data_IF_550733088046
#
_entry.id   IF_550733088046
#
_cell.length_a   1.000
_cell.length_b   1.000
_cell.length_c   1.000
_cell.angle_alpha   90.00
_cell.angle_beta   90.00
_cell.angle_gamma   90.00
#
_symmetry.space_group_name_H-M   'P 1'
#
loop_
_entity.id
_entity.type
_entity.pdbx_description
1 polymer ?
#
# COMPACT_ATOMS: atom_id res chain seq x y z
N UNK A 1 0.08 23.97 0.99
CA UNK A 1 0.73 23.60 -0.01
C UNK A 1 0.81 23.62 -1.38
N UNK A 2 1.99 24.33 -2.14
CA UNK A 2 2.10 24.27 -3.72
C UNK A 2 2.78 23.36 -3.95
N UNK A 3 2.01 21.78 -4.78
CA UNK A 3 2.67 20.79 -5.39
C UNK A 3 2.35 21.05 -6.56
N UNK A 4 3.57 20.42 -7.61
CA UNK A 4 3.59 20.39 -8.76
C UNK A 4 3.99 18.90 -8.93
N UNK A 5 3.50 18.16 -10.37
CA UNK A 5 3.03 16.67 -10.13
C UNK A 5 3.31 16.61 -11.94
N UNK A 6 4.85 15.83 -11.82
CA UNK A 6 5.16 15.74 -13.48
C UNK A 6 4.35 14.39 -13.67
N UNK A 7 3.91 14.04 -14.30
CA UNK A 7 3.24 12.74 -14.81
C UNK A 7 1.47 12.93 -14.68
N UNK A 8 0.73 13.01 -15.72
CA UNK A 8 -0.61 12.36 -16.03
C UNK A 8 -1.15 10.78 -15.80
N UNK A 9 -0.21 9.93 -15.53
CA UNK A 9 -0.30 8.62 -15.44
C UNK A 9 -1.47 8.13 -14.38
N UNK A 10 -1.77 7.10 -14.36
CA UNK A 10 -2.72 6.68 -12.99
C UNK A 10 -2.77 6.94 -11.82
N UNK A 11 -0.85 6.81 -11.92
CA UNK A 11 0.00 6.87 -10.54
C UNK A 11 -0.48 8.66 -10.03
N UNK A 12 0.04 9.74 -11.13
CA UNK A 12 -0.30 11.15 -10.89
C UNK A 12 -1.61 11.19 -11.06
N UNK A 13 -2.62 10.94 -11.68
CA UNK A 13 -4.32 11.03 -11.20
C UNK A 13 -4.36 10.40 -9.81
N UNK A 14 -3.69 9.15 -9.42
CA UNK A 14 -4.32 8.83 -7.54
C UNK A 14 -3.72 10.00 -6.76
N UNK A 15 -2.63 10.28 -7.08
CA UNK A 15 -1.87 11.39 -6.39
C UNK A 15 -2.37 12.95 -6.10
N UNK A 16 -3.30 13.06 -7.63
CA UNK A 16 -4.00 14.04 -7.44
C UNK A 16 -5.27 14.13 -6.72
N UNK A 17 -6.38 12.76 -6.67
CA UNK A 17 -7.19 12.79 -5.73
C UNK A 17 -6.78 12.63 -4.56
N UNK A 18 -5.78 12.24 -3.87
CA UNK A 18 -5.62 12.17 -2.63
C UNK A 18 -5.04 13.63 -2.16
N UNK A 19 -3.88 14.31 -2.90
CA UNK A 19 -3.60 15.29 -2.31
C UNK A 19 -4.89 16.21 -2.22
N UNK A 20 -5.61 16.45 -3.34
CA UNK A 20 -7.03 17.36 -3.62
C UNK A 20 -7.50 17.80 -2.21
N UNK A 21 -7.72 16.29 -1.22
CA UNK A 21 -8.45 16.06 0.24
C UNK A 21 -7.69 17.13 1.04
N UNK A 22 -6.28 17.36 0.68
CA UNK A 22 -6.07 18.34 1.66
C UNK A 22 -5.71 19.66 1.33
N UNK A 23 -6.56 20.09 0.86
CA UNK A 23 -6.59 21.97 0.05
C UNK A 23 -4.93 22.28 -0.19
N UNK A 24 -4.66 21.34 -0.87
CA UNK A 24 -3.08 22.16 -1.85
C UNK A 24 -4.10 22.70 -3.32
N UNK A 25 -3.02 23.62 -3.70
CA UNK A 25 -2.52 24.42 -4.50
C UNK A 25 -2.12 23.27 -5.56
N UNK A 26 -2.21 22.49 -6.78
CA UNK A 26 -1.85 21.22 -7.08
C UNK A 26 -1.58 22.31 -9.14
N UNK A 27 -0.29 21.65 -9.18
CA UNK A 27 -0.17 21.68 -10.75
C UNK A 27 0.05 20.76 -10.89
N UNK A 28 -0.30 20.17 -12.23
CA UNK A 28 0.01 19.00 -13.11
C UNK A 28 0.60 19.22 -14.37
N UNK A 29 1.68 17.98 -14.73
CA UNK A 29 2.38 18.64 -16.26
C UNK A 29 2.45 17.15 -16.34
N UNK A 30 1.96 17.30 -17.85
CA UNK A 30 2.20 16.27 -18.74
C UNK A 30 2.28 16.62 -20.55
N UNK A 31 2.95 15.70 -21.19
CA UNK A 31 2.91 15.79 -22.56
C UNK A 31 1.82 15.81 -23.38
N UNK A 32 0.94 14.53 -22.40
CA UNK A 32 -0.57 14.57 -23.11
C UNK A 32 -1.62 15.10 -22.56
N UNK A 33 -2.19 15.85 -23.57
CA UNK A 33 -3.50 17.09 -23.09
C UNK A 33 -4.84 16.40 -22.69
N UNK A 34 -4.81 14.85 -23.62
CA UNK A 34 -5.98 14.42 -23.06
C UNK A 34 -5.82 13.63 -21.51
N UNK A 35 -4.90 13.10 -20.75
CA UNK A 35 -4.44 12.84 -19.71
C UNK A 35 -4.71 14.04 -18.77
N UNK A 36 -4.34 15.15 -18.82
CA UNK A 36 -4.50 16.38 -18.24
C UNK A 36 -6.11 17.17 -18.22
N UNK A 37 -6.55 16.83 -19.21
CA UNK A 37 -7.93 17.58 -19.58
C UNK A 37 -8.99 16.01 -18.45
N UNK A 38 -8.48 14.94 -18.72
CA UNK A 38 -9.65 14.03 -17.79
C UNK A 38 -9.09 14.46 -16.35
N UNK A 39 -8.08 14.51 -16.05
CA UNK A 39 -7.95 14.95 -14.66
C UNK A 39 -8.26 16.13 -13.85
N UNK A 40 -8.14 16.95 -15.32
CA UNK A 40 -8.81 18.80 -14.42
C UNK A 40 -10.51 18.37 -14.24
N UNK A 41 -11.33 17.45 -14.94
CA UNK A 41 -12.52 17.53 -14.64
C UNK A 41 -13.05 17.03 -13.67
N UNK A 42 -12.26 16.25 -12.95
CA UNK A 42 -12.47 15.68 -11.70
C UNK A 42 -12.28 16.16 -10.92
N UNK A 43 -11.16 17.05 -10.92
CA UNK A 43 -10.27 17.84 -9.63
C UNK A 43 -9.68 19.19 -10.31
N UNK A 44 -9.69 20.07 -9.07
CA UNK A 44 -9.40 21.55 -9.24
C UNK A 44 -8.20 21.13 -9.19
N UNK A 45 -7.27 21.09 -10.56
CA UNK A 45 -5.90 21.52 -10.92
C UNK A 45 -5.61 22.14 -11.71
N UNK A 46 -4.56 22.92 -11.71
CA UNK A 46 -3.68 23.70 -13.07
C UNK A 46 -3.18 22.72 -13.64
N UNK A 47 -3.87 21.91 -15.25
CA UNK A 47 -3.23 21.43 -15.90
C UNK A 47 -2.42 22.44 -16.80
N UNK A 48 -0.83 21.54 -17.26
CA UNK A 48 -0.28 22.13 -18.01
C UNK A 48 0.55 21.24 -19.06
N UNK A 49 0.31 21.47 -20.16
CA UNK A 49 0.96 20.85 -21.33
C UNK A 49 2.58 20.92 -21.45
N UNK A 50 3.32 19.82 -21.31
CA UNK A 50 4.73 19.84 -21.88
C UNK A 50 5.92 19.15 -20.75
N UNK A 51 6.61 19.10 -20.92
CA UNK A 51 8.18 17.78 -20.19
C UNK A 51 8.20 18.67 -18.83
N UNK A 52 7.97 17.95 -17.93
CA UNK A 52 8.60 18.64 -16.57
C UNK A 52 10.12 18.66 -16.16
N UNK A 53 10.50 18.17 -16.95
CA UNK A 53 12.21 18.20 -17.32
C UNK A 53 12.64 19.65 -17.79
N UNK A 54 11.34 19.94 -18.78
CA UNK A 54 11.93 21.49 -19.34
C UNK A 54 11.81 22.56 -18.25
N UNK A 55 12.92 22.99 -17.97
CA UNK A 55 13.24 24.62 -17.10
C UNK A 55 12.19 25.51 -17.39
N UNK A 56 11.51 25.75 -18.77
CA UNK A 56 10.63 27.11 -19.29
C UNK A 56 9.20 26.35 -18.67
N UNK A 57 9.07 25.41 -19.01
CA UNK A 57 7.98 24.37 -18.11
C UNK A 57 7.93 24.55 -16.68
N UNK A 58 9.10 24.34 -16.34
CA UNK A 58 9.18 24.49 -14.38
C UNK A 58 8.67 26.15 -14.32
N UNK A 59 9.82 27.10 -14.83
CA UNK A 59 9.38 28.64 -14.79
C UNK A 59 7.75 28.49 -15.11
N UNK A 60 7.05 28.35 -15.69
CA UNK A 60 5.73 28.81 -16.05
C UNK A 60 4.53 28.35 -15.12
N UNK A 61 4.96 27.22 -14.31
CA UNK A 61 4.32 26.43 -13.22
C UNK A 61 5.00 27.23 -12.24
N UNK A 62 5.63 28.00 -11.41
CA UNK A 62 5.91 28.88 -10.86
C UNK A 62 6.30 28.14 -9.71
N UNK A 63 7.77 27.48 -10.28
CA UNK A 63 8.29 26.53 -9.82
C UNK A 63 9.18 26.81 -8.10
N UNK A 64 9.28 28.15 -8.50
CA UNK A 64 10.01 28.79 -7.51
C UNK A 64 9.29 28.94 -5.96
N UNK A 65 8.15 28.99 -6.59
CA UNK A 65 7.04 29.30 -4.92
C UNK A 65 6.30 27.88 -4.88
N UNK A 66 6.73 26.65 -5.11
CA UNK A 66 6.67 24.96 -5.12
C UNK A 66 7.11 24.96 -4.17
N UNK A 67 6.33 24.38 -2.68
CA UNK A 67 6.81 23.52 -1.60
C UNK A 67 7.18 22.11 -2.10
N UNK A 68 6.95 21.70 -2.88
CA UNK A 68 7.41 19.99 -3.39
C UNK A 68 7.13 19.85 -5.10
N UNK A 69 7.93 18.78 -5.95
CA UNK A 69 8.03 18.78 -6.82
C UNK A 69 7.36 17.09 -6.41
N UNK A 70 6.77 16.59 -7.38
CA UNK A 70 6.91 14.81 -7.39
C UNK A 70 6.75 14.59 -9.00
N UNK A 71 7.58 13.80 -9.45
CA UNK A 71 7.95 13.55 -10.68
C UNK A 71 7.82 11.66 -10.41
N UNK A 72 6.66 11.98 -11.61
CA UNK A 72 5.89 10.43 -11.94
C UNK A 72 5.58 10.04 -12.84
N UNK A 73 6.60 10.30 -13.99
CA UNK A 73 5.97 10.27 -14.94
C UNK A 73 6.84 8.86 -15.35
N UNK A 74 6.53 7.98 -16.81
CA UNK A 74 7.11 6.40 -16.75
C UNK A 74 8.38 6.92 -17.23
N UNK A 75 8.71 7.64 -17.26
CA UNK A 75 10.44 7.38 -17.46
C UNK A 75 11.66 8.73 -16.60
N UNK A 76 12.28 7.33 -15.98
CA UNK A 76 13.20 7.77 -14.93
C UNK A 76 14.06 8.73 -15.16
N UNK A 77 15.16 8.84 -16.09
CA UNK A 77 15.31 9.86 -16.64
C UNK A 77 14.70 11.47 -16.56
N UNK A 78 13.62 11.74 -17.31
CA UNK A 78 13.06 12.83 -17.05
C UNK A 78 12.60 12.96 -15.32
N UNK A 79 12.21 11.77 -14.51
CA UNK A 79 11.73 12.82 -13.55
C UNK A 79 12.95 12.96 -12.71
N UNK A 80 14.65 12.07 -12.38
CA UNK A 80 15.59 12.83 -12.16
C UNK A 80 16.13 13.69 -12.58
N UNK A 81 15.98 14.04 -13.73
CA UNK A 81 16.40 15.85 -14.21
C UNK A 81 15.23 16.57 -14.01
N UNK A 82 14.09 16.65 -13.94
CA UNK A 82 13.11 17.36 -13.56
C UNK A 82 13.61 17.47 -11.95
N UNK A 83 13.92 16.86 -11.35
CA UNK A 83 14.37 17.31 -9.40
C UNK A 83 15.65 17.93 -10.01
N UNK A 84 17.09 17.47 -10.29
CA UNK A 84 17.98 18.26 -10.46
C UNK A 84 17.54 19.84 -11.28
N UNK A 85 16.59 19.89 -11.89
CA UNK A 85 16.50 21.28 -12.72
C UNK A 85 15.66 21.80 -11.71
N UNK A 86 14.69 21.27 -10.84
CA UNK A 86 13.86 22.33 -9.56
C UNK A 86 14.78 22.14 -8.58
N UNK A 87 15.91 21.34 -7.75
CA UNK A 87 16.94 22.06 -6.94
C UNK A 87 17.20 23.03 -7.65
N UNK A 88 18.26 22.95 -9.26
CA UNK A 88 19.26 24.43 -9.35
C UNK A 88 18.56 25.18 -9.66
N UNK A 89 17.59 25.35 -10.32
CA UNK A 89 16.84 26.56 -10.79
C UNK A 89 15.71 27.47 -9.83
N UNK A 90 15.68 26.32 -9.23
CA UNK A 90 14.17 27.53 -8.60
C UNK A 90 14.71 26.78 -6.83
N UNK A 91 14.86 26.11 -6.16
CA UNK A 91 15.50 25.81 -4.62
C UNK A 91 14.29 25.21 -4.04
N UNK A 92 13.55 24.19 -5.15
CA UNK A 92 12.29 23.65 -4.40
C UNK A 92 12.80 22.90 -3.40
N UNK A 93 12.46 22.71 -2.26
CA UNK A 93 12.70 21.98 -0.50
C UNK A 93 12.74 20.66 -0.52
N UNK A 94 11.59 19.92 -1.19
CA UNK A 94 11.50 18.74 -1.98
C UNK A 94 11.14 17.88 -2.89
N UNK A 95 11.74 17.34 -3.27
CA UNK A 95 11.83 16.68 -4.33
C UNK A 95 11.74 14.91 -4.62
N UNK A 96 10.81 14.69 -5.11
CA UNK A 96 10.48 12.96 -4.71
C UNK A 96 10.30 12.70 -6.55
N UNK A 97 10.61 11.47 -6.64
CA UNK A 97 11.37 11.39 -7.97
C UNK A 97 10.79 9.70 -8.13
N UNK A 98 10.03 9.32 -8.93
CA UNK A 98 9.61 7.46 -9.59
C UNK A 98 10.97 7.30 -10.24
N UNK A 99 11.40 6.09 -9.34
CA UNK A 99 12.55 5.23 -10.58
C UNK A 99 12.01 3.83 -10.48
N UNK A 100 11.59 2.99 -11.64
CA UNK A 100 11.51 1.88 -11.84
C UNK A 100 12.76 0.93 -12.38
N UNK A 101 13.76 1.57 -12.72
CA UNK A 101 15.42 1.21 -13.46
C UNK A 101 16.17 0.59 -12.50
N UNK A 102 16.14 -0.79 -12.25
CA UNK A 102 17.28 -1.34 -11.05
C UNK A 102 18.35 -0.42 -11.32
N UNK A 103 19.16 0.17 -12.14
CA UNK A 103 20.43 0.31 -12.69
C UNK A 103 20.49 1.42 -11.71
N UNK A 104 19.43 2.28 -11.40
CA UNK A 104 19.66 3.35 -10.63
C UNK A 104 19.51 3.05 -9.02
N UNK A 105 18.61 2.10 -9.00
CA UNK A 105 18.41 1.72 -7.54
C UNK A 105 19.32 0.70 -7.03
N UNK A 106 20.62 0.30 -7.30
CA UNK A 106 21.86 -0.60 -7.00
C UNK A 106 22.04 0.27 -5.47
N UNK A 107 22.66 -0.69 -4.60
CA UNK A 107 23.05 -0.10 -3.43
C UNK A 107 24.53 0.38 -3.21
N UNK A 108 25.28 0.10 -4.45
CA UNK A 108 26.83 0.47 -4.76
C UNK A 108 26.36 2.38 -5.11
N UNK A 109 24.90 2.58 -5.51
CA UNK A 109 24.50 3.97 -6.46
C UNK A 109 24.45 4.86 -5.48
N UNK A 110 23.67 4.51 -4.55
CA UNK A 110 23.66 5.26 -3.36
C UNK A 110 24.03 6.99 -3.01
N UNK A 111 24.96 7.10 -3.42
CA UNK A 111 25.95 8.03 -3.60
C UNK A 111 25.35 9.07 -4.32
N UNK A 112 24.69 8.80 -5.44
CA UNK A 112 24.19 9.41 -6.05
C UNK A 112 22.88 10.44 -5.94
N UNK A 113 22.25 9.90 -4.81
CA UNK A 113 21.00 10.41 -4.28
C UNK A 113 21.31 11.27 -3.05
N UNK A 114 21.79 12.78 -3.21
CA UNK A 114 22.17 13.52 -2.58
C UNK A 114 21.99 14.72 -3.35
N UNK A 115 22.39 16.45 -2.25
CA UNK A 115 22.24 17.90 -3.48
C UNK A 115 23.37 18.13 -4.01
N UNK A 116 24.93 16.96 -4.20
CA UNK A 116 25.80 17.82 -4.93
C UNK A 116 25.69 17.16 -6.04
N UNK A 117 24.96 15.83 -6.24
CA UNK A 117 24.55 15.07 -7.58
C UNK A 117 23.31 14.76 -8.42
N UNK A 118 22.70 14.23 -7.31
CA UNK A 118 20.76 14.24 -8.19
C UNK A 118 20.02 14.17 -6.75
N UNK A 119 19.85 15.65 -6.47
CA UNK A 119 18.80 16.23 -5.32
C UNK A 119 17.37 15.42 -5.46
N UNK A 120 17.21 14.43 -5.45
CA UNK A 120 15.94 13.68 -4.73
C UNK A 120 16.18 13.23 -3.23
N UNK A 121 15.04 13.26 -2.93
CA UNK A 121 14.68 13.36 -1.13
C UNK A 121 14.35 12.24 -0.82
N UNK A 122 13.46 11.69 -1.98
CA UNK A 122 12.44 10.33 -1.80
C UNK A 122 13.10 9.68 -3.36
N UNK A 123 13.25 8.38 -3.57
CA UNK A 123 13.46 7.77 -4.80
C UNK A 123 12.04 6.61 -4.44
N UNK A 124 11.27 6.65 -5.51
CA UNK A 124 10.06 5.64 -5.22
C UNK A 124 9.86 4.87 -6.14
N UNK A 125 9.72 3.59 -5.87
CA UNK A 125 10.21 2.36 -6.39
C UNK A 125 8.89 1.37 -6.30
N UNK A 126 7.74 2.11 -7.09
CA UNK A 126 6.54 0.86 -7.09
C UNK A 126 6.15 0.08 -7.43
N UNK A 127 7.36 -0.91 -8.06
CA UNK A 127 6.91 -2.06 -8.38
C UNK A 127 7.78 -2.90 -7.48
N UNK A 128 8.67 -2.37 -6.39
CA UNK A 128 9.10 -3.35 -5.33
C UNK A 128 8.54 -3.14 -3.92
N UNK A 129 7.47 -1.77 -3.57
CA UNK A 129 6.57 -1.59 -2.86
C UNK A 129 5.62 -2.45 -3.12
N UNK A 130 4.80 -2.76 -4.27
CA UNK A 130 3.91 -3.94 -4.60
C UNK A 130 4.24 -5.15 -3.87
N UNK A 131 5.98 -5.48 -4.45
CA UNK A 131 6.17 -7.07 -4.55
C UNK A 131 6.62 -7.18 -2.76
N UNK A 132 6.39 -5.97 -1.77
CA UNK A 132 6.66 -6.28 -0.65
C UNK A 132 5.71 -6.47 -0.02
N UNK A 133 4.47 -5.79 -0.49
CA UNK A 133 3.29 -5.99 -0.04
C UNK A 133 2.73 -7.35 0.01
N UNK A 134 2.84 -8.05 -2.01
CA UNK A 134 2.70 -9.03 -1.98
C UNK A 134 3.19 -10.36 -0.96
N UNK A 135 4.64 -10.43 -0.59
CA UNK A 135 5.42 -10.85 0.34
C UNK A 135 4.59 -11.22 1.67
N UNK A 136 3.71 -9.42 2.04
CA UNK A 136 3.45 -9.66 3.04
C UNK A 136 2.04 -10.94 3.09
N UNK A 137 1.17 -10.35 2.15
CA UNK A 137 -0.31 -11.69 2.12
C UNK A 137 0.65 -12.87 1.82
N UNK A 138 1.84 -13.28 1.48
CA UNK A 138 1.99 -14.43 1.43
C UNK A 138 2.60 -15.28 2.32
N UNK A 139 2.88 -14.07 3.28
CA UNK A 139 3.52 -14.74 4.92
C UNK A 139 1.97 -14.93 5.80
N UNK A 140 0.81 -14.37 5.48
CA UNK A 140 0.04 -14.52 6.25
C UNK A 140 -1.18 -14.70 5.40
N UNK A 141 -1.35 -16.01 4.88
CA UNK A 141 -2.78 -16.43 3.96
C UNK A 141 -3.81 -15.97 4.51
N UNK A 142 -4.72 -15.83 3.18
CA UNK A 142 -5.99 -15.62 3.92
C UNK A 142 -6.55 -13.90 4.04
N UNK A 143 -5.28 -13.17 4.24
CA UNK A 143 -5.27 -11.66 4.05
C UNK A 143 -5.75 -11.11 3.28
N UNK A 144 -6.40 -10.06 3.33
CA UNK A 144 -6.75 -9.10 2.04
C UNK A 144 -5.68 -7.80 1.93
N UNK A 145 -4.48 -7.62 3.49
CA UNK A 145 -3.93 -6.61 3.59
C UNK A 145 -3.02 -6.78 4.82
N UNK A 146 -1.49 -6.75 5.00
CA UNK A 146 -0.91 -6.55 5.85
C UNK A 146 -0.26 -4.98 5.81
N UNK A 147 -0.11 -4.14 6.88
CA UNK A 147 0.82 -3.16 7.04
C UNK A 147 1.37 -3.47 8.34
N UNK A 148 2.97 -3.68 7.88
CA UNK A 148 4.05 -3.47 9.44
C UNK A 148 4.18 -2.23 10.08
N UNK A 149 3.62 -2.16 11.03
CA UNK A 149 4.33 -0.76 11.88
C UNK A 149 5.13 -1.51 13.23
N UNK A 150 5.99 -0.45 13.76
CA UNK A 150 6.60 -0.88 14.82
C UNK A 150 8.08 -1.85 14.04
N UNK A 151 8.40 -1.51 12.87
CA UNK A 151 9.61 -2.16 12.72
C UNK A 151 9.42 -3.60 12.39
N UNK A 152 7.91 -3.79 12.34
CA UNK A 152 7.71 -4.82 11.89
C UNK A 152 7.02 -6.08 13.17
N UNK A 153 7.44 -5.46 14.26
CA UNK A 153 6.66 -6.39 15.17
C UNK A 153 4.82 -6.47 15.21
N UNK A 154 4.65 -5.00 14.89
CA UNK A 154 2.93 -5.28 15.04
C UNK A 154 2.74 -5.09 13.83
N UNK A 155 1.06 -5.93 13.05
CA UNK A 155 1.04 -6.03 12.08
C UNK A 155 -0.64 -5.17 12.08
N UNK A 156 -0.89 -4.15 11.62
CA UNK A 156 -2.51 -3.93 11.40
C UNK A 156 -2.88 -4.56 9.85
N UNK A 157 -3.87 -5.83 10.03
CA UNK A 157 -3.91 -7.10 8.30
C UNK A 157 -5.66 -6.52 8.74
N UNK A 158 -5.85 -7.17 7.53
CA UNK A 158 -7.38 -7.14 7.17
C UNK A 158 -7.59 -8.36 6.34
N UNK A 159 -8.86 -9.34 6.94
CA UNK A 159 -9.28 -10.19 5.91
C UNK A 159 -11.10 -10.22 6.26
N UNK A 160 -11.60 -10.86 4.97
CA UNK A 160 -12.90 -11.15 5.33
C UNK A 160 -13.63 -12.42 6.06
N UNK A 161 -14.66 -11.82 6.37
CA UNK A 161 -14.95 -13.22 7.28
C UNK A 161 -16.18 -13.91 6.14
N UNK A 162 -15.61 -14.80 5.79
CA UNK A 162 -16.23 -16.12 5.08
C UNK A 162 -17.14 -16.65 5.86
N UNK A 163 -17.01 -17.42 6.98
CA UNK A 163 -17.49 -18.24 7.35
C UNK A 163 -18.25 -17.42 8.45
N UNK A 164 -19.81 -18.37 9.17
CA UNK A 164 -20.75 -17.61 10.02
C UNK A 164 -21.26 -18.43 11.25
N UNK A 165 -20.27 -19.66 11.03
CA UNK A 165 -20.43 -20.92 11.92
C UNK A 165 -19.69 -20.78 12.68
N UNK A 166 -18.57 -19.77 13.37
CA UNK A 166 -17.57 -19.51 14.24
C UNK A 166 -18.16 -19.23 15.20
N UNK A 167 -17.93 -19.21 16.23
CA UNK A 167 -17.94 -18.67 17.98
C UNK A 167 -18.17 -17.14 18.02
N UNK A 168 -17.67 -16.62 17.12
CA UNK A 168 -17.16 -15.25 17.30
C UNK A 168 -18.45 -14.18 16.73
N UNK A 169 -18.96 -15.07 15.94
CA UNK A 169 -20.38 -14.65 15.04
C UNK A 169 -21.39 -14.12 16.13
N UNK A 170 -21.46 -14.58 17.08
CA UNK A 170 -22.24 -14.78 18.02
C UNK A 170 -22.32 -13.62 19.31
N UNK A 171 -21.15 -13.21 19.48
CA UNK A 171 -20.73 -12.38 20.54
C UNK A 171 -20.36 -10.91 19.94
N UNK A 172 -20.45 -9.86 20.90
CA UNK A 172 -20.48 -8.18 20.67
C UNK A 172 -19.17 -8.29 20.38
N UNK A 173 -18.21 -7.13 19.62
CA UNK A 173 -16.89 -6.48 19.62
C UNK A 173 -16.53 -6.49 20.81
N UNK A 174 -16.67 -5.93 21.54
CA UNK A 174 -16.19 -5.50 23.27
C UNK A 174 -15.90 -6.90 23.27
N UNK A 175 -17.13 -8.74 23.76
CA UNK A 175 -16.53 -9.64 24.12
C UNK A 175 -15.51 -10.29 23.03
N UNK A 176 -14.93 -10.22 21.79
CA UNK A 176 -14.30 -10.67 20.77
C UNK A 176 -13.25 -9.98 21.11
N UNK A 177 -12.72 -8.24 21.72
CA UNK A 177 -11.66 -8.16 21.60
C UNK A 177 -11.19 -8.76 23.32
N UNK A 178 -12.36 -8.66 24.13
CA UNK A 178 -11.51 -9.37 25.30
C UNK A 178 -11.08 -10.54 25.42
N UNK A 179 -11.57 -11.46 24.68
CA UNK A 179 -10.69 -12.49 24.24
C UNK A 179 -9.43 -12.54 23.77
N UNK A 180 -9.37 -11.42 22.47
CA UNK A 180 -8.23 -10.81 21.68
C UNK A 180 -6.78 -10.39 23.07
N UNK A 181 -7.43 -10.08 23.32
CA UNK A 181 -6.47 -9.54 25.18
C UNK A 181 -5.47 -10.46 25.00
N UNK A 182 -5.90 -12.05 25.33
CA UNK A 182 -4.93 -12.50 25.59
C UNK A 182 -3.65 -13.04 24.46
N UNK A 183 -3.95 -12.72 23.36
CA UNK A 183 -3.01 -12.64 22.23
C UNK A 183 -2.37 -11.56 21.96
N UNK A 184 -2.32 -10.49 23.01
CA UNK A 184 -2.53 -8.78 22.48
C UNK A 184 -2.80 -8.44 21.05
N UNK A 185 -4.03 -8.63 21.07
CA UNK A 185 -5.17 -7.98 19.76
C UNK A 185 -6.54 -7.45 19.31
N UNK A 186 -6.42 -7.00 18.99
CA UNK A 186 -7.60 -6.43 19.00
C UNK A 186 -8.01 -6.07 17.53
N UNK A 187 -9.85 -6.33 17.19
CA UNK A 187 -10.57 -5.79 16.17
C UNK A 187 -10.49 -4.00 16.38
N UNK A 188 -9.84 -3.54 15.33
CA UNK A 188 -9.80 -1.91 15.65
C UNK A 188 -10.52 -1.30 14.14
N UNK A 189 -11.58 -1.91 13.36
CA UNK A 189 -11.78 -1.21 12.70
C UNK A 189 -13.07 -2.57 12.05
N UNK A 190 -14.00 -2.32 11.36
CA UNK A 190 -14.75 -3.15 10.73
C UNK A 190 -15.12 -2.61 9.37
N UNK A 191 -15.20 -3.07 7.79
CA UNK A 191 -15.84 -2.78 6.94
C UNK A 191 -16.71 -3.33 6.47
N UNK A 192 -17.91 -2.89 6.76
CA UNK A 192 -19.29 -3.92 5.97
C UNK A 192 -20.07 -2.60 4.95
N UNK A 193 -19.42 -3.36 3.54
CA UNK A 193 -19.77 -2.89 2.61
C UNK A 193 -18.88 -0.97 1.90
N UNK A 194 -19.30 -0.48 2.14
CA UNK A 194 -18.97 0.75 2.28
C UNK A 194 -18.92 1.47 3.24
N UNK A 195 -19.31 1.25 4.09
CA UNK A 195 -19.50 1.80 5.76
C UNK A 195 -18.56 1.27 6.71
N UNK A 196 -17.46 2.10 7.06
CA UNK A 196 -16.48 1.72 8.19
C UNK A 196 -17.29 2.06 9.83
N UNK A 197 -16.79 1.06 10.29
CA UNK A 197 -17.34 0.90 11.94
C UNK A 197 -15.93 0.92 12.84
N UNK A 198 -15.92 1.93 13.37
CA UNK A 198 -14.73 2.08 14.33
C UNK A 198 -15.62 1.31 15.48
N UNK A 199 -13.99 0.94 16.45
CA UNK A 199 -14.59 0.05 17.47
C UNK A 199 -14.88 0.84 18.71
N UNK A 200 -15.36 1.73 18.58
CA UNK A 200 -15.80 2.53 19.92
C UNK A 200 -17.42 2.55 20.14
N UNK A 201 -18.20 1.19 19.72
CA UNK A 201 -19.07 1.29 19.73
C UNK A 201 -19.64 -0.13 20.21
N UNK A 202 -20.36 -0.48 21.66
CA UNK A 202 -20.72 -1.74 22.45
C UNK A 202 -20.98 -2.75 21.87
N UNK A 203 -22.19 -2.63 20.97
CA UNK A 203 -22.90 -3.56 20.57
C UNK A 203 -22.66 -3.63 18.92
N UNK A 204 -21.74 -3.70 18.53
CA UNK A 204 -21.11 -4.22 17.45
C UNK A 204 -21.21 -5.75 17.19
N UNK A 205 -22.12 -6.06 16.02
CA UNK A 205 -21.27 -7.40 15.45
C UNK A 205 -20.79 -8.23 14.16
N UNK A 206 -20.20 -9.33 14.49
CA UNK A 206 -19.81 -9.49 12.71
C UNK A 206 -20.56 -9.98 12.14
N UNK A 207 -20.43 -9.63 10.69
CA UNK A 207 -21.47 -10.29 9.79
C UNK A 207 -20.70 -10.61 8.84
N UNK A 208 -21.66 -11.94 7.84
CA UNK A 208 -20.71 -12.32 6.68
C UNK A 208 -20.63 -11.19 5.65
N UNK A 209 -19.28 -11.05 4.95
CA UNK A 209 -18.59 -10.31 4.00
C UNK A 209 -18.06 -9.06 4.92
N UNK A 210 -18.15 -8.99 6.42
CA UNK A 210 -17.22 -7.85 6.53
C UNK A 210 -15.72 -8.14 6.49
N UNK A 211 -15.02 -7.16 5.95
CA UNK A 211 -13.85 -6.81 6.57
C UNK A 211 -13.38 -6.69 7.64
N UNK A 212 -12.59 -6.99 8.25
CA UNK A 212 -12.47 -7.22 9.71
C UNK A 212 -10.50 -6.39 9.41
N UNK A 213 -10.27 -5.51 10.00
CA UNK A 213 -8.68 -4.63 10.47
C UNK A 213 -8.84 -5.32 11.83
N UNK A 214 -7.45 -6.32 12.12
CA UNK A 214 -7.10 -6.68 13.88
C UNK A 214 -6.04 -6.16 13.58
N UNK A 215 -5.04 -5.52 14.70
CA UNK A 215 -4.15 -4.60 15.58
C UNK A 215 -3.65 -5.89 16.14
N UNK A 216 -1.64 -7.02 15.85
CA UNK A 216 -1.47 -7.28 16.88
C UNK A 216 -0.13 -7.73 16.83
N UNK A 217 0.60 -8.07 17.73
CA UNK A 217 1.90 -8.56 17.41
C UNK A 217 2.06 -9.79 16.33
N UNK A 218 3.00 -9.38 15.46
CA UNK A 218 3.45 -10.28 14.08
C UNK A 218 3.36 -11.63 14.38
N UNK A 219 4.04 -12.10 15.39
CA UNK A 219 3.87 -13.48 16.15
C UNK A 219 2.78 -13.89 16.11
N UNK A 220 1.63 -13.40 16.94
CA UNK A 220 0.11 -13.73 17.24
C UNK A 220 -0.70 -13.76 16.03
N UNK A 221 0.20 -13.53 14.55
CA UNK A 221 -1.02 -13.10 13.10
C UNK A 221 -1.96 -14.71 13.09
N UNK A 222 -1.00 -15.53 13.56
CA UNK A 222 -1.67 -16.98 12.73
C UNK A 222 -3.07 -17.41 13.71
N UNK A 223 -2.25 -17.32 15.05
CA UNK A 223 -3.49 -17.76 16.17
C UNK A 223 -4.68 -16.94 16.55
N UNK A 224 -4.48 -15.40 16.17
CA UNK A 224 -5.71 -14.52 15.92
C UNK A 224 -6.41 -15.26 14.60
N UNK A 225 -5.92 -15.26 13.43
CA UNK A 225 -6.72 -15.65 12.20
C UNK A 225 -7.62 -16.67 12.22
N UNK A 226 -6.69 -18.05 13.12
CA UNK A 226 -7.51 -18.68 13.61
C UNK A 226 -8.43 -19.31 14.45
N UNK A 227 -9.05 -17.68 15.17
CA UNK A 227 -9.92 -17.75 16.02
C UNK A 227 -11.09 -17.40 15.23
N UNK A 228 -10.71 -17.05 13.75
CA UNK A 228 -11.48 -16.66 12.75
C UNK A 228 -12.29 -17.64 11.81
N UNK A 229 -11.60 -18.43 12.27
CA UNK A 229 -11.67 -19.73 11.38
C UNK A 229 -11.52 -19.82 9.63
N UNK A 230 -10.15 -18.62 9.87
CA UNK A 230 -9.45 -18.27 8.60
C UNK A 230 -7.89 -19.68 9.00
N UNK A 231 -8.23 -21.14 8.20
CA UNK A 231 -6.95 -22.30 8.37
C UNK A 231 -6.07 -21.27 7.18
N UNK A 232 -4.91 -21.90 8.29
CA UNK A 232 -3.33 -21.05 8.11
C UNK A 232 -2.93 -22.61 6.88
N UNK A 233 -2.71 -22.93 5.88
CA UNK A 233 -1.36 -23.51 5.53
C UNK A 233 -0.81 -22.57 4.73
N UNK A 234 0.42 -22.61 4.72
CA UNK A 234 1.75 -22.39 4.38
C UNK A 234 1.53 -22.18 3.00
N UNK A 235 1.33 -21.42 1.92
CA UNK A 235 1.97 -20.96 0.51
C UNK A 235 3.21 -21.85 0.07
N UNK A 236 2.72 -23.23 -0.35
CA UNK A 236 3.86 -23.71 -0.70
C UNK A 236 4.45 -24.30 -2.74
N UNK A 237 3.18 -23.63 -3.10
CA UNK A 237 3.12 -24.11 -4.64
C UNK A 237 2.87 -22.43 -5.02
N UNK A 238 3.75 -21.31 -5.55
CA UNK A 238 3.24 -20.36 -6.35
C UNK A 238 3.42 -20.49 -7.87
N UNK A 239 2.38 -19.44 -8.51
CA UNK A 239 2.22 -19.09 -9.64
C UNK A 239 2.09 -17.39 -9.99
N UNK A 240 3.39 -17.24 -10.88
CA UNK A 240 3.43 -15.62 -11.03
C UNK A 240 2.84 -15.77 -12.51
N UNK A 241 1.94 -14.47 -12.98
CA UNK A 241 1.80 -14.65 -14.09
C UNK A 241 2.51 -12.59 -14.74
N UNK A 242 3.43 -12.64 -15.61
CA UNK A 242 4.22 -11.07 -15.51
C UNK A 242 5.39 -11.57 -15.22
N UNK A 243 6.82 -11.30 -16.46
CA UNK A 243 7.98 -10.92 -16.17
C UNK A 243 8.65 -9.77 -15.78
N UNK A 244 8.52 -8.89 -14.67
CA UNK A 244 8.91 -7.41 -14.24
C UNK A 244 9.58 -7.26 -12.86
N UNK A 245 9.54 -6.54 -12.70
CA UNK A 245 10.50 -5.86 -11.50
C UNK A 245 9.76 -6.25 -9.91
N UNK A 246 8.13 -6.83 -9.88
CA UNK A 246 8.03 -7.54 -9.38
C UNK A 246 8.09 -8.64 -8.74
N UNK A 247 7.92 -9.42 -10.08
CA UNK A 247 7.57 -10.78 -10.26
C UNK A 247 9.34 -11.18 -9.71
N UNK A 248 10.15 -10.90 -10.46
CA UNK A 248 11.98 -10.59 -9.59
C UNK A 248 11.82 -10.63 -8.44
N UNK A 249 11.09 -9.29 -7.83
CA UNK A 249 11.65 -9.41 -6.11
C UNK A 249 10.90 -10.42 -5.83
N UNK A 250 10.10 -10.60 -5.94
CA UNK A 250 9.04 -12.05 -5.22
C UNK A 250 9.53 -12.96 -5.26
N UNK A 251 10.02 -13.56 -6.72
CA UNK A 251 10.47 -14.84 -6.89
C UNK A 251 12.10 -14.84 -6.24
N UNK A 252 12.93 -13.80 -5.87
CA UNK A 252 14.27 -13.96 -5.12
C UNK A 252 13.80 -14.03 -4.01
N UNK A 253 13.11 -13.72 -3.63
CA UNK A 253 12.82 -13.70 -1.67
C UNK A 253 12.15 -15.23 -1.54
N UNK A 254 11.05 -15.53 -2.42
CA UNK A 254 10.73 -17.33 -2.48
C UNK A 254 11.72 -18.12 -2.66
N UNK A 255 12.95 -17.77 -3.25
CA UNK A 255 13.97 -19.06 -3.36
C UNK A 255 14.45 -18.89 -2.15
N UNK A 256 14.47 -18.34 -1.00
CA UNK A 256 14.88 -17.95 0.15
C UNK A 256 14.23 -18.59 1.11
N UNK A 257 13.02 -19.18 0.86
CA UNK A 257 11.80 -19.53 1.71
C UNK A 257 11.94 -21.30 1.64
N UNK A 258 11.92 -22.00 2.95
CA UNK A 258 12.13 -22.99 2.75
C UNK A 258 10.80 -24.04 2.61
N UNK A 259 9.97 -23.22 3.00
CA UNK A 259 8.65 -23.75 2.88
C UNK A 259 8.15 -23.76 1.45
N UNK A 260 8.42 -22.96 0.27
CA UNK A 260 8.17 -22.78 -0.98
C UNK A 260 8.94 -24.15 -1.49
N UNK A 261 7.51 -25.22 -1.96
CA UNK A 261 7.71 -26.45 -2.78
C UNK A 261 8.51 -25.95 -4.71
N UNK A 262 7.69 -25.04 -5.15
CA UNK A 262 7.55 -24.76 -6.12
C UNK A 262 7.60 -23.28 -6.45
N UNK A 263 8.13 -22.10 -7.20
CA UNK A 263 7.76 -21.01 -7.76
C UNK A 263 7.50 -21.39 -9.35
N UNK A 264 7.08 -20.70 -10.27
CA UNK A 264 6.79 -20.46 -11.41
C UNK A 264 6.20 -19.02 -11.76
N UNK A 265 6.83 -18.89 -12.61
CA UNK A 265 6.83 -17.35 -13.10
C UNK A 265 6.30 -17.54 -15.00
N UNK A 266 4.90 -17.04 -15.58
CA UNK A 266 4.79 -17.46 -17.05
C UNK A 266 4.52 -15.97 -17.52
N UNK A 267 5.14 -16.03 -18.56
CA UNK A 267 5.67 -14.70 -19.26
C UNK A 267 5.59 -14.94 -21.06
N UNK A 268 4.67 -13.91 -21.55
CA UNK A 268 4.64 -14.48 -22.97
C UNK A 268 5.25 -14.14 -24.13
N UNK A 269 6.11 -12.63 -23.44
CA UNK A 269 7.45 -12.28 -24.10
C UNK A 269 8.26 -13.03 -23.58
N UNK A 270 9.11 -13.80 -24.78
CA UNK A 270 10.04 -14.81 -24.84
C UNK A 270 11.38 -13.85 -24.35
N UNK A 271 11.32 -12.44 -24.72
CA UNK A 271 12.81 -11.84 -24.32
C UNK A 271 12.94 -11.59 -22.63
N UNK A 272 11.35 -11.30 -22.36
CA UNK A 272 11.33 -11.05 -21.25
C UNK A 272 11.59 -12.11 -20.32
N UNK A 273 11.09 -13.38 -20.55
CA UNK A 273 11.32 -14.42 -20.22
C UNK A 273 12.83 -14.95 -19.85
N UNK A 274 13.51 -14.74 -20.51
CA UNK A 274 14.97 -14.86 -20.82
C UNK A 274 15.66 -14.40 -19.96
N UNK A 275 15.90 -12.89 -19.70
CA UNK A 275 16.21 -12.07 -18.81
C UNK A 275 15.57 -12.06 -17.22
N UNK A 276 14.33 -12.51 -17.47
CA UNK A 276 14.32 -12.68 -15.59
C UNK A 276 14.60 -14.13 -15.11
N UNK A 277 14.72 -15.16 -16.04
CA UNK A 277 15.51 -16.54 -15.51
C UNK A 277 17.00 -16.73 -15.83
N UNK A 278 17.97 -15.26 -16.34
CA UNK A 278 19.19 -15.26 -16.04
C UNK A 278 19.60 -14.32 -14.86
N UNK A 279 18.92 -14.39 -14.10
CA UNK A 279 18.71 -13.99 -12.76
C UNK A 279 18.27 -14.82 -11.39
N UNK A 280 17.48 -15.74 -11.70
CA UNK A 280 17.00 -16.64 -10.84
C UNK A 280 17.39 -17.92 -11.04
N UNK A 281 17.37 -18.87 -9.61
CA UNK A 281 18.57 -19.99 -9.40
C UNK A 281 17.13 -21.28 -9.59
N UNK A 282 15.74 -21.19 -8.50
CA UNK A 282 15.08 -21.96 -8.24
C UNK A 282 13.68 -22.20 -9.05
N UNK A 283 13.53 -21.06 -9.12
CA UNK A 283 12.35 -20.40 -10.08
C UNK A 283 12.35 -20.77 -11.62
N UNK A 284 11.07 -21.45 -11.36
CA UNK A 284 10.93 -22.03 -13.17
C UNK A 284 9.92 -20.87 -13.76
N UNK A 285 11.14 -20.03 -15.06
CA UNK A 285 10.53 -19.26 -16.13
C UNK A 285 9.93 -20.04 -17.00
N UNK A 286 8.68 -19.69 -17.18
CA UNK A 286 7.94 -20.23 -18.58
C UNK A 286 7.46 -19.13 -19.71
N UNK A 287 8.09 -19.62 -20.96
CA UNK A 287 7.73 -18.49 -21.84
C UNK A 287 6.58 -19.34 -22.63
N UNK A 288 5.72 -18.41 -23.10
CA UNK A 288 4.58 -18.62 -23.45
C UNK A 288 3.08 -18.21 -23.45
N UNK A 289 1.90 -18.53 -24.24
CA UNK A 289 0.64 -17.87 -23.70
C UNK A 289 0.08 -18.15 -22.30
N UNK A 290 0.07 -17.15 -21.68
CA UNK A 290 -0.25 -17.16 -19.96
C UNK A 290 -1.78 -17.98 -20.07
N UNK A 291 -2.70 -18.22 -20.89
CA UNK A 291 -3.53 -18.61 -20.77
C UNK A 291 -3.98 -19.72 -21.56
N UNK A 292 -2.58 -20.29 -22.01
CA UNK A 292 -2.95 -21.77 -22.99
C UNK A 292 -3.05 -23.06 -21.82
N UNK A 293 -3.63 -24.02 -21.94
CA UNK A 293 -3.84 -25.14 -21.00
C UNK A 293 -2.69 -26.09 -20.69
N UNK A 294 -1.31 -26.02 -21.70
CA UNK A 294 -0.03 -26.51 -21.94
C UNK A 294 0.74 -25.81 -20.63
N UNK A 295 1.04 -24.49 -21.18
CA UNK A 295 1.34 -23.73 -20.08
C UNK A 295 1.14 -23.46 -18.98
N UNK A 296 -0.42 -23.61 -18.64
CA UNK A 296 -0.85 -23.96 -17.05
C UNK A 296 -0.73 -24.94 -16.53
N UNK A 297 -0.27 -26.14 -17.21
CA UNK A 297 -0.22 -27.51 -16.70
C UNK A 297 1.29 -27.36 -16.52
N UNK A 298 2.36 -27.00 -17.24
CA UNK A 298 3.95 -26.80 -16.97
C UNK A 298 4.17 -25.92 -15.97
N UNK A 299 3.15 -25.08 -16.03
CA UNK A 299 3.51 -23.86 -14.55
C UNK A 299 3.00 -24.80 -13.14
N UNK A 300 2.21 -25.74 -12.96
CA UNK A 300 1.36 -26.39 -11.88
C UNK A 300 0.32 -25.41 -11.55
N UNK A 301 -0.18 -24.86 -12.20
CA UNK A 301 -1.07 -23.92 -11.99
C UNK A 301 -2.59 -24.46 -11.57
N UNK A 302 -2.97 -25.96 -11.65
CA UNK A 302 -4.02 -26.33 -11.25
C UNK A 302 -4.05 -26.91 -9.49
N UNK A 303 -2.55 -26.72 -9.20
CA UNK A 303 -2.98 -27.26 -8.05
C UNK A 303 -1.72 -26.04 -7.48
N UNK A 304 -1.72 -24.90 -7.51
CA UNK A 304 -1.39 -23.88 -7.00
C UNK A 304 -1.78 -23.33 -5.71
N UNK A 305 -1.30 -23.04 -4.56
CA UNK A 305 -2.11 -22.55 -3.70
C UNK A 305 -2.14 -21.10 -3.79
N UNK A 306 -1.52 -20.58 -4.59
CA UNK A 306 -1.54 -19.12 -4.65
C UNK A 306 -1.21 -18.58 -5.75
N UNK A 307 -2.32 -18.04 -7.24
CA UNK A 307 -1.65 -17.24 -8.02
C UNK A 307 -1.87 -15.92 -8.31
N UNK A 308 -1.05 -15.30 -8.75
CA UNK A 308 -0.46 -13.73 -8.33
C UNK A 308 -0.42 -13.41 -9.98
N UNK A 309 -1.07 -12.68 -10.87
CA UNK A 309 -1.73 -11.85 -11.73
C UNK A 309 -0.75 -10.51 -11.76
N UNK A 310 0.44 -10.25 -12.11
CA UNK A 310 0.96 -8.57 -12.04
C UNK A 310 1.51 -8.44 -13.62
N UNK A 311 1.17 -8.89 -14.61
CA UNK A 311 1.19 -8.23 -15.52
C UNK A 311 0.84 -6.56 -15.89
N UNK A 312 1.24 -6.26 -16.83
CA UNK A 312 0.72 -4.78 -17.11
C UNK A 312 -0.25 -4.66 -17.90
N UNK A 313 -1.20 -5.58 -17.71
CA UNK A 313 -2.84 -5.82 -18.63
C UNK A 313 -3.29 -6.13 -17.82
N UNK A 314 -4.23 -5.11 -17.23
CA UNK A 314 -5.53 -5.52 -15.75
C UNK A 314 -6.44 -6.55 -16.73
N UNK A 315 -7.16 -6.70 -17.83
CA UNK A 315 -7.97 -7.37 -18.51
C UNK A 315 -7.28 -9.06 -17.98
N UNK A 316 -5.73 -9.56 -18.60
CA UNK A 316 -5.03 -10.71 -18.53
C UNK A 316 -5.00 -10.81 -16.66
N UNK A 317 -4.82 -10.12 -16.18
CA UNK A 317 -4.82 -9.94 -14.73
C UNK A 317 -6.10 -10.59 -13.70
N UNK A 318 -7.10 -10.14 -14.96
CA UNK A 318 -8.58 -10.09 -14.07
C UNK A 318 -8.71 -11.94 -14.56
N UNK A 319 -8.43 -12.31 -16.00
CA UNK A 319 -8.61 -13.46 -16.74
C UNK A 319 -7.84 -14.35 -15.59
N UNK A 320 -6.87 -14.28 -15.47
CA UNK A 320 -6.06 -15.07 -14.69
C UNK A 320 -6.54 -15.39 -13.53
N UNK A 321 -6.93 -14.15 -12.54
CA UNK A 321 -7.88 -14.64 -11.52
C UNK A 321 -9.12 -15.24 -11.35
N UNK A 322 -9.23 -15.13 -12.63
CA UNK A 322 -10.71 -15.76 -12.79
C UNK A 322 -10.61 -17.21 -13.13
N UNK A 323 -10.08 -17.80 -14.17
CA UNK A 323 -9.20 -19.04 -13.72
C UNK A 323 -8.86 -19.67 -12.05
N UNK A 324 -8.37 -18.90 -11.90
CA UNK A 324 -7.76 -19.26 -10.47
C UNK A 324 -8.75 -19.80 -9.52
N UNK A 325 -9.78 -18.91 -9.54
CA UNK A 325 -11.19 -18.79 -8.35
C UNK A 325 -11.78 -20.53 -9.17
N UNK A 326 -11.34 -20.71 -10.09
CA UNK A 326 -12.52 -21.97 -10.53
C UNK A 326 -11.81 -22.93 -9.06
N UNK A 327 -10.58 -23.15 -8.77
CA UNK A 327 -10.21 -23.93 -8.09
C UNK A 327 -10.54 -23.33 -6.46
N UNK A 328 -11.08 -24.61 -5.88
CA UNK A 328 -11.19 -23.67 -4.66
C UNK A 328 -10.38 -23.19 -3.46
N UNK A 329 -9.34 -23.72 -3.62
CA UNK A 329 -8.41 -23.42 -2.55
C UNK A 329 -6.99 -22.73 -2.72
N UNK A 330 -7.09 -22.14 -4.42
CA UNK A 330 -5.75 -21.10 -4.76
C UNK A 330 -6.84 -19.90 -3.95
N UNK A 331 -5.86 -19.30 -3.95
CA UNK A 331 -5.55 -17.65 -3.60
C UNK A 331 -5.11 -16.93 -4.87
N UNK A 332 -6.51 -16.01 -6.01
CA UNK A 332 -5.70 -15.70 -6.63
C UNK A 332 -5.46 -14.08 -5.94
N UNK A 333 -4.32 -12.76 -6.51
CA UNK A 333 -3.75 -11.96 -6.37
C UNK A 333 -3.67 -11.60 -7.58
N UNK A 334 -4.82 -10.42 -7.90
CA UNK A 334 -4.44 -9.34 -9.52
C UNK A 334 -3.97 -8.10 -9.07
N UNK A 335 -2.89 -7.65 -9.65
CA UNK A 335 -2.80 -6.38 -9.66
C UNK A 335 -3.70 -5.51 -10.31
N UNK A 336 -4.33 -4.73 -10.49
CA UNK A 336 -5.22 -3.49 -11.29
C UNK A 336 -4.66 -2.07 -10.94
N UNK A 337 -4.50 -1.65 -12.51
CA UNK A 337 -4.07 -0.41 -12.33
C UNK A 337 -5.28 0.77 -12.64
N UNK A 338 -6.42 0.27 -13.20
CA UNK A 338 -7.57 1.24 -13.67
C UNK A 338 -8.81 0.82 -12.66
N UNK A 339 -9.36 2.01 -12.24
CA UNK A 339 -10.88 1.89 -11.52
C UNK A 339 -11.98 0.74 -12.30
N UNK A 340 -11.84 1.39 -13.26
CA UNK A 340 -13.38 0.16 -14.40
C UNK A 340 -13.00 -1.18 -13.96
N UNK A 341 -12.22 -1.33 -13.81
CA UNK A 341 -11.83 -3.18 -13.21
C UNK A 341 -11.68 -3.50 -11.84
N UNK A 342 -11.68 -2.68 -11.11
CA UNK A 342 -11.85 -2.97 -9.67
C UNK A 342 -12.95 -3.44 -9.15
N UNK A 343 -14.23 -2.83 -9.89
CA UNK A 343 -15.67 -3.31 -10.04
C UNK A 343 -16.57 -4.81 -10.12
N UNK A 344 -15.09 -5.64 -11.30
CA UNK A 344 -14.95 -6.24 -11.74
C UNK A 344 -14.35 -7.34 -10.85
N UNK A 345 -13.22 -7.01 -10.61
CA UNK A 345 -12.22 -7.28 -9.78
C UNK A 345 -12.94 -8.52 -8.58
N UNK A 346 -13.85 -7.23 -8.01
CA UNK A 346 -14.46 -7.49 -6.35
C UNK A 346 -15.25 -8.49 -6.15
N UNK A 347 -15.91 -9.18 -7.55
CA UNK A 347 -16.75 -9.80 -7.61
C UNK A 347 -15.95 -11.27 -7.79
N UNK A 348 -15.05 -11.75 -8.19
CA UNK A 348 -14.34 -12.78 -8.23
C UNK A 348 -13.93 -13.80 -6.94
N UNK A 349 -14.30 -14.92 -6.60
CA UNK A 349 -14.08 -15.54 -5.18
C UNK A 349 -12.75 -15.96 -5.08
N UNK A 350 -12.32 -15.58 -3.61
CA UNK A 350 -10.84 -15.81 -3.59
C UNK A 350 -9.76 -14.96 -4.31
N UNK A 351 -10.36 -13.52 -4.52
CA UNK A 351 -9.24 -12.52 -4.89
C UNK A 351 -9.12 -11.58 -4.32
N UNK A 352 -7.77 -11.24 -4.14
CA UNK A 352 -7.09 -10.06 -3.59
C UNK A 352 -7.08 -8.73 -4.89
N UNK A 353 -7.32 -7.82 -4.43
CA UNK A 353 -7.08 -6.43 -5.36
C UNK A 353 -5.69 -6.09 -4.68
N UNK A 354 -5.53 -5.26 -5.80
CA UNK A 354 -4.03 -4.73 -5.27
C UNK A 354 -4.01 -3.46 -6.19
N UNK A 355 -4.22 -2.33 -6.16
CA UNK A 355 -3.92 -1.11 -6.22
C UNK A 355 -2.82 -0.35 -6.56
N UNK A 356 -2.39 -0.51 -7.54
CA UNK A 356 -0.52 -0.26 -8.06
C UNK A 356 -0.73 1.71 -7.24
N UNK A 357 -1.70 2.45 -7.62
CA UNK A 357 -1.86 3.68 -6.95
C UNK A 357 -1.25 3.44 -5.38
N UNK A 358 -2.91 2.82 -4.55
CA UNK A 358 -2.60 3.10 -3.31
C UNK A 358 -1.67 2.86 -2.62
N UNK A 359 -0.86 1.71 -3.37
CA UNK A 359 0.62 1.47 -2.43
C UNK A 359 1.80 2.34 -2.84
N UNK A 360 2.07 3.25 -4.21
CA UNK A 360 2.50 4.03 -4.58
C UNK A 360 2.23 5.63 -3.73
N UNK A 361 0.92 5.91 -3.46
CA UNK A 361 1.15 6.59 -2.09
C UNK A 361 1.24 6.53 -1.14
N UNK A 362 1.05 5.39 -0.29
CA UNK A 362 1.66 4.96 0.79
C UNK A 362 3.58 5.58 1.06
N UNK A 363 4.03 5.23 -0.07
CA UNK A 363 5.06 5.34 -0.20
C UNK A 363 5.76 7.04 0.18
N UNK A 364 4.81 7.96 -0.43
CA UNK A 364 4.91 9.02 -0.97
C UNK A 364 4.32 10.05 0.47
N UNK A 365 2.86 9.24 0.94
CA UNK A 365 3.21 9.87 2.15
C UNK A 365 3.71 9.70 3.59
N UNK A 366 4.14 8.36 3.78
CA UNK A 366 5.33 8.21 4.83
C UNK A 366 6.30 9.42 4.51
N UNK A 367 6.64 9.78 3.45
CA UNK A 367 7.57 11.11 3.25
C UNK A 367 7.21 12.48 3.71
N UNK A 368 5.69 12.31 2.97
CA UNK A 368 5.14 14.09 3.28
C UNK A 368 4.86 13.81 4.62
N UNK A 369 4.76 13.07 5.65
CA UNK A 369 4.37 13.30 6.85
C UNK A 369 5.58 13.02 8.13
N UNK A 370 6.68 13.15 7.62
CA UNK A 370 7.96 12.53 8.41
C UNK A 370 7.75 13.18 9.98
N UNK A 371 7.59 14.67 10.04
CA UNK A 371 7.85 14.97 11.48
C UNK A 371 7.23 14.65 12.38
N UNK A 372 6.49 13.46 12.83
CA UNK A 372 6.43 12.35 13.90
C UNK A 372 5.71 11.43 13.18
N UNK A 373 5.46 11.34 12.19
CA UNK A 373 4.99 10.01 11.65
C UNK A 373 5.88 9.12 11.31
N UNK A 374 5.78 7.74 11.63
CA UNK A 374 7.07 6.91 11.51
C UNK A 374 6.40 6.08 9.95
N UNK A 375 5.82 5.71 10.14
CA UNK A 375 4.87 4.84 9.24
C UNK A 375 3.56 5.79 8.60
N UNK A 376 3.10 5.25 7.47
CA UNK A 376 1.83 6.09 6.92
C UNK A 376 1.38 4.78 5.98
N UNK A 377 -0.12 4.01 5.97
CA UNK A 377 -0.45 3.35 5.13
C UNK A 377 -1.68 3.86 4.55
N UNK A 378 -1.94 4.23 3.34
CA UNK A 378 -3.41 4.28 2.51
C UNK A 378 -4.21 2.65 2.44
N UNK A 379 -5.17 2.86 3.13
CA UNK A 379 -5.84 1.97 2.83
C UNK A 379 -7.02 1.34 1.85
N UNK A 380 -6.84 2.62 0.47
CA UNK A 380 -7.98 3.18 -0.32
C UNK A 380 -7.66 4.54 -0.03
N UNK A 381 -8.42 5.04 -1.53
CA UNK A 381 -8.66 6.36 -1.92
C UNK A 381 -9.61 6.91 -0.97
N UNK A 382 -10.70 6.71 -0.84
CA UNK A 382 -11.67 6.84 0.24
C UNK A 382 -12.19 6.55 1.63
N UNK A 383 -10.85 5.32 1.61
CA UNK A 383 -10.84 5.04 3.29
C UNK A 383 -9.82 5.26 3.90
N UNK A 384 -9.32 6.55 4.26
CA UNK A 384 -8.67 6.75 4.91
C UNK A 384 -7.36 6.03 4.76
N UNK A 385 -6.32 6.67 6.23
CA UNK A 385 -4.72 6.07 6.29
C UNK A 385 -4.81 5.64 8.18
N UNK A 386 -3.96 4.63 7.85
CA UNK A 386 -3.40 4.35 9.31
C UNK A 386 -1.41 4.55 9.47
N UNK A 387 -1.96 5.26 10.92
CA UNK A 387 -0.27 6.10 10.68
C UNK A 387 0.02 5.41 11.73
N UNK A 388 1.59 5.32 12.32
CA UNK A 388 2.34 5.11 13.36
C UNK A 388 2.67 6.65 13.80
N UNK A 389 2.37 7.51 14.99
CA UNK A 389 2.70 8.78 15.85
C UNK A 389 3.72 8.19 16.89
N UNK A 390 4.95 8.39 17.00
CA UNK A 390 6.17 8.97 18.04
C UNK A 390 5.80 10.14 18.61
N UNK A 391 4.94 10.17 20.04
CA UNK A 391 5.41 11.34 20.61
C UNK A 391 6.72 11.44 20.95
N UNK A 392 7.48 12.67 20.71
CA UNK A 392 8.95 13.05 21.77
C UNK A 392 8.39 13.80 23.13
N UNK A 393 9.56 14.40 23.90
CA UNK A 393 9.26 14.85 24.84
C UNK A 393 8.72 16.33 25.06
N UNK A 394 8.87 16.79 23.99
CA UNK A 394 8.01 18.47 23.51
C UNK A 394 6.21 18.80 22.93
N UNK A 395 6.01 17.21 22.73
CA UNK A 395 5.11 16.78 23.07
C UNK A 395 3.93 17.39 23.56
N UNK A 396 3.14 18.43 23.17
CA UNK A 396 1.84 19.05 24.30
C UNK A 396 0.61 18.19 24.63
N UNK A 397 0.87 16.80 24.07
CA UNK A 397 -0.07 15.69 24.30
C UNK A 397 -0.18 14.72 25.88
N UNK A 398 1.78 14.75 25.77
CA UNK A 398 2.49 13.76 27.19
C UNK A 398 1.30 14.22 28.47
N UNK A 399 1.41 13.60 28.84
CA UNK A 399 0.02 13.76 30.19
C UNK A 399 -1.34 13.75 30.52
N UNK A 400 -1.80 14.37 28.65
CA UNK A 400 -3.21 14.03 28.79
C UNK A 400 -3.99 12.69 28.13
N UNK A 401 -5.37 12.91 28.86
CA UNK A 401 -5.97 11.45 28.21
C UNK A 401 -5.95 11.28 26.90
N UNK A 402 -6.32 10.15 26.48
CA UNK A 402 -6.91 9.60 24.65
C UNK A 402 -8.19 10.78 24.40
N UNK A 403 -8.94 10.96 25.36
CA UNK A 403 -10.64 10.81 25.10
C UNK A 403 -10.33 13.05 25.25
N UNK A 404 -9.00 13.71 25.51
CA UNK A 404 -9.00 14.97 26.24
C UNK A 404 -8.42 15.79 24.23
N UNK A 405 -8.32 14.53 23.74
CA UNK A 405 -7.52 14.85 22.48
C UNK A 405 -8.30 15.37 21.29
N UNK A 406 -9.63 15.04 21.49
CA UNK A 406 -10.63 16.05 20.81
C UNK A 406 -10.64 15.27 19.13
N UNK A 407 -10.21 14.05 19.58
CA UNK A 407 -10.43 13.41 17.86
C UNK A 407 -11.17 13.89 17.28
N UNK A 408 -11.35 13.61 15.96
CA UNK A 408 -12.52 13.82 14.86
C UNK A 408 -13.52 12.63 15.26
N UNK A 409 -14.86 12.72 14.66
CA UNK A 409 -15.87 11.89 15.44
C UNK A 409 -15.20 10.29 14.11
N UNK A 410 -14.72 10.77 12.67
CA UNK A 410 -14.08 9.42 11.65
C UNK A 410 -12.85 9.25 11.69
N UNK A 411 -12.14 9.61 12.94
CA UNK A 411 -11.02 9.26 13.41
C UNK A 411 -10.28 8.91 14.45
N UNK A 412 -9.81 7.87 15.23
CA UNK A 412 -9.56 7.41 16.32
C UNK A 412 -8.02 6.54 16.51
N UNK A 413 -7.40 6.73 17.97
CA UNK A 413 -6.04 6.01 18.08
C UNK A 413 -7.31 4.95 18.10
N UNK A 414 -5.94 3.62 17.83
CA UNK A 414 -6.41 2.21 17.43
C UNK A 414 -5.62 1.48 18.78
N UNK A 415 -4.66 1.44 18.81
CA UNK A 415 -3.76 1.05 19.75
C UNK A 415 -2.42 2.26 20.26
N UNK A 416 -2.33 1.86 21.48
CA UNK A 416 -1.07 2.62 21.84
C UNK A 416 -0.08 1.15 22.71
N UNK A 417 1.28 1.33 21.52
CA UNK A 417 2.27 0.55 22.20
C UNK A 417 3.38 1.61 23.55
N UNK A 418 3.60 0.55 24.45
CA UNK A 418 4.63 1.63 25.36
C UNK A 418 5.24 0.41 26.33
N UNK A 419 6.97 0.74 25.68
CA UNK A 419 7.42 -0.55 26.72
C UNK A 419 7.20 -2.23 26.27
N UNK A 420 6.87 -2.21 25.16
CA UNK A 420 6.48 -3.70 25.07
C UNK A 420 4.97 -4.33 25.19
N UNK A 421 4.23 -3.35 25.74
CA UNK A 421 2.93 -3.77 25.82
C UNK A 421 2.13 -2.91 25.06
N UNK A 422 1.12 -3.56 24.66
CA UNK A 422 -0.20 -3.09 23.19
C UNK A 422 -1.37 -2.65 24.30
N UNK A 423 -1.99 -1.38 24.44
CA UNK A 423 -3.13 -1.00 24.74
C UNK A 423 -3.94 -0.73 23.64
N UNK A 424 -5.48 -1.29 23.64
CA UNK A 424 -5.79 -1.63 22.67
C UNK A 424 -7.24 -0.53 22.99
N UNK A 425 -7.52 0.23 21.95
CA UNK A 425 -9.16 1.42 22.02
C UNK A 425 -8.66 1.92 23.76
N UNK A 426 -7.67 2.93 23.45
CA UNK A 426 -6.90 3.29 25.11
C UNK A 426 -7.54 4.86 25.25
N UNK A 427 -8.70 4.58 25.70
CA UNK A 427 -10.13 5.85 25.76
C UNK A 427 -9.61 6.43 27.02
N UNK A 428 -9.09 6.08 28.05
CA UNK A 428 -8.80 6.52 29.61
C UNK A 428 -7.49 6.44 29.47
N UNK A 429 -6.00 5.77 28.79
CA UNK A 429 -4.95 5.73 28.70
C UNK A 429 -4.62 7.43 29.07
N UNK A 430 -3.67 7.50 29.80
CA UNK A 430 -2.59 8.85 30.07
C UNK A 430 -1.43 9.04 28.77
N UNK A 431 -1.05 9.51 28.35
CA UNK A 431 -0.54 9.40 27.15
C UNK A 431 0.70 9.97 27.76
N UNK A 432 2.35 9.03 27.75
CA UNK A 432 3.56 8.90 27.94
C UNK A 432 4.78 9.56 27.08
N UNK A 433 5.73 9.68 27.30
CA UNK A 433 6.90 9.98 26.48
C UNK A 433 6.87 8.95 25.93
N UNK A 434 7.49 9.18 24.66
CA UNK A 434 7.93 7.58 23.91
C UNK A 434 6.70 6.38 23.44
N UNK A 435 5.19 7.10 23.79
CA UNK A 435 4.33 6.49 23.53
C UNK A 435 4.14 6.43 22.05
N UNK A 436 3.89 5.24 21.15
CA UNK A 436 3.85 5.36 19.95
C UNK A 436 2.34 4.63 19.58
N UNK A 437 1.73 5.44 18.91
CA UNK A 437 0.67 5.54 18.58
C UNK A 437 -0.02 4.89 17.19
N UNK A 438 -0.88 4.37 17.15
CA UNK A 438 -1.68 3.52 15.85
C UNK A 438 -2.86 4.48 15.95
N UNK A 439 -3.20 5.12 14.81
CA UNK A 439 -4.19 6.00 14.42
C UNK A 439 -4.62 5.90 13.11
N UNK A 440 -6.21 5.89 13.32
CA UNK A 440 -7.07 5.63 11.90
C UNK A 440 -7.36 6.96 11.86
N UNK A 441 -6.77 7.53 10.52
CA UNK A 441 -7.48 8.75 10.15
C UNK A 441 -8.31 9.19 8.98
N UNK A 442 -9.39 9.24 9.09
CA UNK A 442 -10.40 9.89 8.25
C UNK A 442 -10.31 10.71 6.74
N UNK A 443 -9.81 10.54 5.59
CA UNK A 443 -9.78 11.57 4.51
C UNK A 443 -9.78 13.02 5.05
N UNK A 444 -11.22 13.32 5.42
CA UNK A 444 -11.40 14.39 5.52
C UNK A 444 -10.96 15.19 6.90
N UNK A 445 -10.29 14.24 7.76
CA UNK A 445 -9.79 14.96 9.11
C UNK A 445 -8.34 14.97 8.96
N UNK A 446 -7.65 14.39 7.94
CA UNK A 446 -6.09 14.33 7.75
C UNK A 446 -5.53 15.68 8.17
N UNK A 447 -6.26 17.10 8.37
CA UNK A 447 -5.73 18.34 8.48
C UNK A 447 -5.73 18.30 10.00
N UNK A 448 -6.94 18.14 10.43
CA UNK A 448 -7.13 18.29 12.15
C UNK A 448 -6.32 17.26 12.53
N UNK A 449 -5.95 16.25 12.55
CA UNK A 449 -5.40 14.99 13.00
C UNK A 449 -4.26 15.59 12.93
N UNK A 450 -3.35 15.97 11.86
CA UNK A 450 -2.19 16.45 12.05
C UNK A 450 -2.02 17.71 12.78
N UNK A 451 -3.10 19.34 13.14
CA UNK A 451 -2.87 19.96 14.24
C UNK A 451 -2.73 19.15 15.99
N UNK A 452 -3.57 18.33 16.24
CA UNK A 452 -3.13 17.32 17.10
C UNK A 452 -2.09 16.91 17.77
N UNK A 453 -1.60 16.03 16.84
CA UNK A 453 -0.36 15.66 17.07
C UNK A 453 1.10 16.92 16.51
N UNK A 454 0.68 17.78 15.91
CA UNK A 454 2.06 18.79 15.76
C UNK A 454 2.11 19.95 16.12
N UNK A 455 1.51 20.01 17.24
CA UNK A 455 1.70 20.90 18.58
C UNK A 455 2.50 21.02 19.42
#
# INVERSE_FOLDING_TARGET
MKIVIGGASSVGKSLVGYLSLGNNDIVVVDKDAAKLEDIAKEYDIQPVKGSISNPDIQESVGMKKADMLIAVTENDEVNLVACQVAYTLFGVPRKIARVDSQYFLNPLWNKLYNEKSLPVDLVITPDIEIAKFLLGLYKLPGSMAVYPFLNGNLNVFSFKQKDTDIPFMKFSLKHINSKLAELSAAVVMILRGNHRILVNEDEVYLQRNDVIYIACPTESNIDVMRLFGVDHNPYEKTVIFGANAISYYMSSQLENDDNVISCSVVESNVDKAHKLAEHLNKTSVIAGKMMSDRILEDAGFSSADISVAVTENDKDNLLISLLASKNKDTQAVSLINSKEYNLLATNIRNNTIIDRSVITISGILQYLRRARINEAYALGREMGEIWEIRLGDDSSNVGQSIKDLQMPENSAVLAIYQGNEFIYNPTDYQIKEDDKLIVYVSPADIKAVERIFYR
#
